data_IF_790484171814
#
_entry.id   IF_790484171814
#
_cell.length_a   1.000
_cell.length_b   1.000
_cell.length_c   1.000
_cell.angle_alpha   90.00
_cell.angle_beta   90.00
_cell.angle_gamma   90.00
#
_symmetry.space_group_name_H-M   'P 1'
#
loop_
_entity.id
_entity.type
_entity.pdbx_description
1 polymer ?
#
# COMPACT_ATOMS: atom_id res chain seq x y z
N UNK A 1 26.01 4.11 -35.57
CA UNK A 1 26.86 3.85 -35.13
C UNK A 1 26.92 3.87 -33.36
N UNK A 2 26.55 3.02 -32.48
CA UNK A 2 26.11 3.23 -31.17
C UNK A 2 27.63 3.65 -30.47
N UNK A 3 27.04 5.02 -29.66
CA UNK A 3 28.39 5.04 -28.90
C UNK A 3 28.15 4.67 -27.72
N UNK A 4 30.16 3.61 -27.51
CA UNK A 4 30.17 3.43 -26.03
C UNK A 4 30.03 4.12 -25.07
N UNK A 5 29.15 3.93 -23.77
CA UNK A 5 29.22 4.33 -22.58
C UNK A 5 30.47 4.01 -21.80
N UNK A 6 31.23 5.19 -21.25
CA UNK A 6 32.12 4.91 -20.06
C UNK A 6 32.25 3.85 -18.78
N UNK A 7 32.90 2.92 -19.16
CA UNK A 7 32.92 2.14 -17.55
C UNK A 7 32.86 3.04 -16.15
N UNK A 8 31.90 3.39 -15.51
CA UNK A 8 32.70 4.32 -14.08
C UNK A 8 31.11 4.78 -13.64
N UNK A 9 30.12 5.09 -15.14
CA UNK A 9 29.36 6.04 -14.16
C UNK A 9 28.25 5.75 -13.38
N UNK A 10 27.52 6.69 -12.39
CA UNK A 10 26.85 5.98 -11.51
C UNK A 10 25.41 5.72 -12.37
N UNK A 11 25.27 5.57 -13.61
CA UNK A 11 24.18 4.50 -14.28
C UNK A 11 24.73 3.24 -13.84
N UNK A 12 25.71 2.80 -14.44
CA UNK A 12 26.40 1.61 -14.03
C UNK A 12 25.95 0.71 -12.70
N UNK A 13 25.99 1.68 -11.69
CA UNK A 13 25.97 1.09 -10.61
C UNK A 13 24.15 1.32 -10.48
N UNK A 14 23.33 1.74 -10.99
CA UNK A 14 22.17 1.93 -10.58
C UNK A 14 21.34 0.83 -11.78
N UNK A 15 22.27 0.16 -12.71
CA UNK A 15 21.80 -1.12 -13.69
C UNK A 15 22.26 -2.36 -12.50
N UNK A 16 23.49 -2.00 -12.08
CA UNK A 16 23.74 -3.29 -11.05
C UNK A 16 22.75 -3.68 -10.07
N UNK A 17 22.12 -2.78 -9.38
CA UNK A 17 21.23 -3.03 -8.55
C UNK A 17 19.79 -3.68 -8.95
N UNK A 18 18.82 -2.98 -9.97
CA UNK A 18 18.14 -3.79 -10.73
C UNK A 18 18.39 -5.31 -11.15
N UNK A 19 19.66 -5.90 -11.79
CA UNK A 19 20.20 -6.90 -12.22
C UNK A 19 19.92 -7.96 -10.62
N UNK A 20 20.21 -7.09 -9.70
CA UNK A 20 20.16 -8.21 -8.00
C UNK A 20 18.92 -8.30 -7.85
N UNK A 21 17.93 -7.55 -8.53
CA UNK A 21 16.43 -7.92 -7.60
C UNK A 21 15.58 -8.78 -8.96
N UNK A 22 16.00 -8.56 -10.40
CA UNK A 22 15.49 -9.51 -10.72
C UNK A 22 16.54 -10.99 -10.81
N UNK A 23 17.64 -11.14 -10.25
CA UNK A 23 17.83 -12.36 -10.06
C UNK A 23 17.62 -13.17 -8.79
N UNK A 24 16.50 -12.59 -7.96
CA UNK A 24 16.26 -12.74 -7.20
C UNK A 24 15.28 -14.51 -7.57
N UNK A 25 14.90 -15.65 -6.93
CA UNK A 25 14.16 -16.34 -7.01
C UNK A 25 12.82 -16.07 -6.38
N UNK A 26 12.31 -14.88 -6.96
CA UNK A 26 10.68 -14.52 -6.84
C UNK A 26 10.05 -15.70 -8.19
N UNK A 27 9.35 -16.54 -7.73
CA UNK A 27 8.14 -17.51 -8.17
C UNK A 27 7.37 -16.49 -7.91
N UNK A 28 7.03 -15.47 -8.67
CA UNK A 28 5.97 -14.76 -9.85
C UNK A 28 5.19 -15.65 -10.47
N UNK A 29 4.06 -16.44 -10.50
CA UNK A 29 3.21 -16.94 -10.58
C UNK A 29 2.44 -15.71 -11.19
N UNK A 30 2.84 -15.30 -12.14
CA UNK A 30 2.03 -14.20 -13.24
C UNK A 30 1.86 -14.96 -14.60
N UNK A 31 0.73 -14.34 -15.37
CA UNK A 31 0.66 -14.62 -16.54
C UNK A 31 1.52 -14.47 -17.51
N UNK A 32 2.26 -15.55 -18.23
CA UNK A 32 3.71 -15.55 -19.45
C UNK A 32 3.44 -14.55 -20.13
N UNK A 33 2.30 -13.92 -20.29
CA UNK A 33 2.47 -12.71 -21.35
C UNK A 33 1.41 -11.86 -20.99
N UNK A 34 1.52 -10.49 -21.70
CA UNK A 34 0.29 -9.51 -21.93
C UNK A 34 -1.33 -9.82 -22.06
N UNK A 35 -1.19 -10.80 -23.12
CA UNK A 35 -1.98 -11.68 -23.83
C UNK A 35 -3.02 -12.41 -22.76
N UNK A 36 -2.17 -12.70 -22.14
CA UNK A 36 -3.02 -13.79 -20.62
C UNK A 36 -3.47 -12.89 -20.23
N UNK A 37 -2.53 -12.08 -19.71
CA UNK A 37 -2.96 -11.00 -18.73
C UNK A 37 -4.39 -10.27 -19.34
N UNK A 38 -4.93 -9.40 -20.47
CA UNK A 38 -5.72 -9.52 -20.75
C UNK A 38 -6.82 -10.28 -21.03
N UNK A 39 -6.73 -11.70 -21.40
CA UNK A 39 -7.41 -12.93 -21.42
C UNK A 39 -7.82 -12.60 -19.80
N UNK A 40 -7.41 -12.80 -18.86
CA UNK A 40 -7.96 -13.38 -17.40
C UNK A 40 -8.83 -11.91 -16.91
N UNK A 41 -9.00 -10.56 -17.49
CA UNK A 41 -8.98 -9.56 -17.27
C UNK A 41 -10.94 -9.40 -18.23
N UNK A 42 -11.08 -10.07 -19.51
CA UNK A 42 -11.92 -10.98 -20.36
C UNK A 42 -12.56 -11.61 -20.02
N UNK A 43 -12.23 -12.34 -19.23
CA UNK A 43 -13.12 -13.61 -19.23
C UNK A 43 -14.07 -13.67 -17.81
N UNK A 44 -13.87 -12.35 -16.75
CA UNK A 44 -14.74 -11.67 -15.79
C UNK A 44 -15.61 -10.79 -16.31
N UNK A 45 -16.48 -10.84 -17.25
CA UNK A 45 -17.45 -9.75 -17.76
C UNK A 45 -18.72 -9.59 -16.48
N UNK A 46 -18.46 -9.93 -14.99
CA UNK A 46 -19.48 -9.27 -14.50
C UNK A 46 -18.99 -8.77 -13.00
N UNK A 47 -18.97 -7.36 -13.20
CA UNK A 47 -19.16 -6.50 -12.28
C UNK A 47 -20.06 -7.34 -10.79
N UNK A 48 -19.84 -7.64 -9.81
CA UNK A 48 -20.36 -8.32 -9.06
C UNK A 48 -20.69 -7.42 -7.25
N UNK A 49 -21.85 -6.52 -6.86
CA UNK A 49 -21.01 -5.77 -5.38
C UNK A 49 -20.62 -7.45 -4.59
N UNK A 50 -19.65 -6.41 -3.77
CA UNK A 50 -19.18 -7.82 -2.80
C UNK A 50 -19.96 -8.00 -1.89
N UNK A 51 -20.23 -9.34 -2.32
CA UNK A 51 -20.92 -10.46 -1.13
C UNK A 51 -20.50 -9.87 0.43
N UNK A 52 -21.85 -9.66 1.58
CA UNK A 52 -20.80 -9.55 2.52
C UNK A 52 -20.21 -10.83 3.48
N UNK A 53 -18.60 -10.62 3.53
CA UNK A 53 -17.74 -11.52 3.48
C UNK A 53 -18.12 -12.38 4.89
N UNK A 54 -18.43 -13.74 4.25
CA UNK A 54 -19.18 -15.02 5.55
C UNK A 54 -17.72 -14.73 6.79
N UNK A 55 -18.05 -15.14 7.66
CA UNK A 55 -17.55 -15.46 8.93
C UNK A 55 -16.11 -15.71 8.47
N UNK A 56 -14.98 -14.94 8.90
CA UNK A 56 -13.53 -16.37 8.96
C UNK A 56 -14.09 -16.91 9.56
N UNK A 57 -13.45 -18.20 8.96
CA UNK A 57 -13.41 -19.90 10.14
C UNK A 57 -13.15 -19.29 10.93
N UNK A 58 -13.10 -19.70 12.14
CA UNK A 58 -12.39 -19.32 13.34
C UNK A 58 -11.03 -20.16 13.56
N UNK A 59 -10.42 -18.84 14.27
CA UNK A 59 -8.99 -19.35 14.62
C UNK A 59 -8.78 -19.98 15.41
N UNK A 60 -8.95 -21.30 15.14
CA UNK A 60 -8.76 -22.41 16.52
C UNK A 60 -7.82 -21.54 17.44
N UNK A 61 -7.96 -21.81 18.61
CA UNK A 61 -7.49 -21.62 19.54
C UNK A 61 -6.40 -22.80 19.93
N UNK A 62 -5.26 -22.80 20.05
CA UNK A 62 -4.14 -23.65 20.70
C UNK A 62 -4.55 -23.90 21.89
N UNK A 63 -5.29 -24.73 22.37
CA UNK A 63 -5.32 -25.13 23.61
C UNK A 63 -3.64 -24.99 24.72
N UNK A 64 -4.33 -24.63 26.04
CA UNK A 64 -3.33 -24.31 26.91
C UNK A 64 -2.60 -26.09 27.14
N UNK A 65 -1.40 -26.21 26.24
CA UNK A 65 -0.79 -27.56 26.18
C UNK A 65 0.45 -26.99 26.93
N UNK A 66 1.11 -27.54 27.64
CA UNK A 66 2.57 -27.40 28.15
C UNK A 66 3.40 -27.80 27.38
N UNK A 67 3.93 -27.29 26.41
CA UNK A 67 5.18 -28.01 26.07
C UNK A 67 5.47 -27.78 24.20
N UNK A 68 6.27 -27.17 24.11
CA UNK A 68 6.74 -27.15 22.32
C UNK A 68 7.62 -26.08 21.71
N UNK A 69 8.88 -25.62 22.06
CA UNK A 69 9.53 -24.35 21.55
C UNK A 69 9.03 -24.55 19.88
N UNK A 70 8.49 -24.05 19.80
CA UNK A 70 8.48 -23.75 17.82
C UNK A 70 7.89 -22.55 18.10
N UNK A 71 8.48 -21.40 17.87
CA UNK A 71 7.69 -19.67 18.31
C UNK A 71 7.26 -19.11 17.32
N UNK A 72 5.69 -19.80 16.96
CA UNK A 72 4.72 -19.51 16.27
C UNK A 72 3.85 -17.76 17.47
N UNK A 73 4.33 -16.58 16.65
CA UNK A 73 3.50 -16.10 17.37
C UNK A 73 2.27 -15.54 17.58
N UNK A 74 1.96 -16.05 18.94
CA UNK A 74 0.79 -16.35 19.56
C UNK A 74 -0.17 -15.27 19.54
N UNK A 75 -1.31 -14.66 18.60
CA UNK A 75 -1.99 -13.50 18.72
C UNK A 75 -2.52 -14.19 20.09
N UNK A 76 -2.80 -13.41 20.80
CA UNK A 76 -3.59 -13.52 22.14
C UNK A 76 -4.51 -12.29 21.41
N UNK A 77 -6.32 -13.06 21.71
CA UNK A 77 -6.86 -12.00 21.34
C UNK A 77 -6.96 -11.14 22.24
N UNK A 78 -7.61 -10.20 22.53
CA UNK A 78 -7.85 -9.17 23.27
C UNK A 78 -8.70 -9.37 24.32
N UNK A 79 -8.69 -8.98 25.18
CA UNK A 79 -9.48 -9.98 26.57
C UNK A 79 -11.08 -9.68 26.64
N UNK A 80 -12.13 -10.62 26.64
CA UNK A 80 -13.77 -10.25 26.31
C UNK A 80 -13.78 -8.95 27.47
N UNK A 81 -13.34 -8.42 27.49
CA UNK A 81 -13.33 -7.14 28.82
C UNK A 81 -13.32 -5.56 27.75
N UNK A 82 -13.10 -5.61 26.57
CA UNK A 82 -13.13 -4.62 25.69
C UNK A 82 -14.06 -4.67 24.94
N UNK A 83 -15.22 -3.22 24.93
CA UNK A 83 -16.47 -3.23 24.10
C UNK A 83 -15.77 -2.69 22.71
N UNK A 84 -14.45 -2.64 22.07
CA UNK A 84 -14.60 -2.80 20.38
C UNK A 84 -13.43 -3.65 20.25
N UNK A 85 -13.46 -3.53 19.02
CA UNK A 85 -12.60 -4.75 18.52
C UNK A 85 -11.76 -4.15 17.35
N UNK A 86 -10.47 -4.21 17.18
CA UNK A 86 -10.04 -3.66 16.06
C UNK A 86 -10.07 -4.48 14.55
N UNK A 87 -10.85 -4.14 13.57
CA UNK A 87 -11.28 -4.86 12.21
C UNK A 87 -10.50 -5.23 11.60
N UNK A 88 -9.39 -4.04 10.98
CA UNK A 88 -8.54 -3.90 9.90
C UNK A 88 -7.94 -2.55 9.79
N UNK A 89 -7.11 -2.43 9.35
CA UNK A 89 -6.39 -1.29 8.57
C UNK A 89 -7.81 -0.55 7.33
N UNK A 90 -7.79 0.71 7.81
CA UNK A 90 -8.69 1.32 6.78
C UNK A 90 -7.48 2.06 5.73
N UNK A 91 -6.99 3.10 6.34
CA UNK A 91 -5.65 3.94 5.36
C UNK A 91 -4.77 4.10 5.96
N UNK A 92 -3.66 4.60 5.09
CA UNK A 92 -2.46 5.11 5.66
C UNK A 92 -2.28 6.37 5.12
N UNK A 93 -2.05 7.36 5.49
CA UNK A 93 -2.34 8.93 5.09
C UNK A 93 -0.31 9.27 4.94
N UNK A 94 0.04 9.55 3.53
CA UNK A 94 1.05 9.99 3.52
C UNK A 94 1.04 11.25 3.23
N UNK A 95 2.05 12.56 3.82
CA UNK A 95 2.05 13.48 3.35
C UNK A 95 3.09 13.41 2.04
N UNK A 96 2.89 14.39 1.36
CA UNK A 96 3.58 14.51 0.25
C UNK A 96 3.63 16.09 -0.21
N UNK A 97 5.30 16.25 -0.79
CA UNK A 97 5.56 17.56 -0.96
C UNK A 97 4.55 17.64 -2.41
N UNK A 98 4.50 16.91 -2.91
CA UNK A 98 3.88 16.86 -4.57
C UNK A 98 2.93 16.16 -4.46
N UNK A 99 1.53 16.31 -5.10
CA UNK A 99 0.75 14.80 -5.35
C UNK A 99 0.93 14.30 -6.77
N UNK A 100 1.24 15.24 -7.54
CA UNK A 100 1.19 14.82 -8.59
C UNK A 100 2.42 13.66 -9.06
N UNK A 101 3.43 13.93 -8.92
CA UNK A 101 4.56 13.09 -8.33
C UNK A 101 4.43 11.86 -7.76
N UNK A 102 3.65 12.17 -6.14
CA UNK A 102 3.97 11.08 -5.72
C UNK A 102 2.81 10.18 -6.47
N UNK A 103 1.73 10.38 -6.60
CA UNK A 103 0.36 9.83 -7.88
C UNK A 103 1.36 8.57 -8.80
N UNK A 104 1.97 9.69 -9.96
CA UNK A 104 2.72 8.99 -10.90
C UNK A 104 3.35 8.10 -10.26
N UNK A 105 4.16 8.00 -9.22
CA UNK A 105 5.44 7.15 -8.79
C UNK A 105 4.66 5.64 -8.55
N UNK A 106 3.40 5.91 -7.51
CA UNK A 106 2.40 5.09 -7.42
C UNK A 106 1.80 4.41 -8.91
N UNK A 107 1.77 4.81 -9.58
CA UNK A 107 1.12 4.51 -10.88
C UNK A 107 2.31 3.50 -11.69
N UNK A 108 3.42 4.57 -12.06
CA UNK A 108 4.43 3.96 -12.60
C UNK A 108 5.10 2.60 -12.48
N UNK A 109 5.82 2.98 -11.02
CA UNK A 109 6.31 2.18 -10.66
C UNK A 109 5.95 1.09 -9.45
N UNK A 110 5.06 0.52 -9.37
CA UNK A 110 4.03 0.02 -8.33
C UNK A 110 2.80 -0.64 -9.42
N UNK A 111 2.66 0.26 -10.49
CA UNK A 111 1.26 -0.12 -11.46
C UNK A 111 -0.13 -0.23 -10.35
N UNK A 112 -0.05 0.85 -9.58
CA UNK A 112 -1.41 0.54 -8.56
C UNK A 112 -2.03 1.65 -9.08
N UNK A 113 -3.33 1.36 -9.01
CA UNK A 113 -4.93 2.04 -9.14
C UNK A 113 -4.66 3.07 -7.96
N UNK A 114 -4.73 4.46 -9.01
CA UNK A 114 -4.69 5.80 -8.40
C UNK A 114 -5.77 6.84 -8.70
N UNK A 115 -6.52 7.28 -8.01
CA UNK A 115 -7.59 8.06 -8.30
C UNK A 115 -6.76 9.88 -8.91
N UNK A 116 -7.71 10.67 -9.52
CA UNK A 116 -7.46 11.88 -9.57
C UNK A 116 -7.24 12.77 -8.12
N UNK A 117 -6.83 14.04 -8.17
CA UNK A 117 -6.68 14.47 -7.09
C UNK A 117 -8.18 14.89 -6.64
N UNK A 118 -8.85 14.92 -5.04
CA UNK A 118 -10.02 15.46 -4.72
C UNK A 118 -9.46 16.28 -3.77
N UNK A 119 -9.80 17.80 -3.90
CA UNK A 119 -9.89 18.48 -2.87
C UNK A 119 -10.49 18.28 -1.75
N UNK A 120 -10.56 18.25 -0.67
CA UNK A 120 -11.41 18.41 0.90
C UNK A 120 -10.84 20.05 1.73
N UNK A 121 -11.38 20.97 0.97
CA UNK A 121 -11.74 22.05 1.92
C UNK A 121 -11.84 22.06 3.37
N UNK A 122 -12.72 21.31 3.94
CA UNK A 122 -13.13 21.44 5.00
C UNK A 122 -12.06 20.31 6.09
N UNK A 123 -11.23 19.91 5.56
CA UNK A 123 -10.09 18.66 6.00
C UNK A 123 -9.07 19.52 6.03
N UNK A 124 -8.97 21.05 5.12
CA UNK A 124 -7.70 21.46 4.73
C UNK A 124 -6.65 20.64 4.05
N UNK A 125 -7.21 20.21 3.06
CA UNK A 125 -6.82 19.10 2.33
C UNK A 125 -6.92 18.84 1.06
N UNK A 126 -5.83 18.51 -0.38
CA UNK A 126 -5.87 17.30 -1.22
C UNK A 126 -5.54 16.78 -0.93
N UNK A 127 -6.48 15.21 -1.43
CA UNK A 127 -6.26 13.93 -1.69
C UNK A 127 -6.06 13.32 -2.81
N UNK A 128 -5.37 12.23 -2.98
CA UNK A 128 -5.04 11.21 -4.11
C UNK A 128 -5.02 9.93 -3.32
N UNK A 129 -6.22 8.78 -3.56
CA UNK A 129 -6.34 7.55 -3.50
C UNK A 129 -5.68 6.41 -3.97
N UNK A 130 -4.35 5.73 -3.39
CA UNK A 130 -3.81 4.61 -4.07
C UNK A 130 -4.96 3.17 -3.44
N UNK A 131 -5.47 2.68 -4.66
CA UNK A 131 -6.69 2.03 -3.87
C UNK A 131 -5.24 0.40 -4.06
N UNK A 132 -5.52 -0.64 -2.74
CA UNK A 132 -5.17 -1.47 -2.47
C UNK A 132 -6.53 -2.62 -2.29
N UNK A 133 -6.05 -4.12 -2.12
CA UNK A 133 -7.22 -4.85 -2.21
C UNK A 133 -7.63 -4.82 -1.02
N UNK A 134 -7.02 -4.36 0.39
CA UNK A 134 -7.53 -4.21 1.45
C UNK A 134 -7.30 -2.61 2.41
N UNK A 135 -6.72 -2.15 1.94
CA UNK A 135 -6.92 -0.81 2.64
C UNK A 135 -6.67 0.54 1.55
N UNK A 136 -6.33 1.51 1.77
CA UNK A 136 -5.84 2.91 1.02
C UNK A 136 -4.94 3.56 1.38
N UNK A 137 -4.12 3.75 0.57
CA UNK A 137 -3.11 5.01 0.51
C UNK A 137 -3.45 6.42 0.32
N UNK A 138 -3.82 6.86 1.25
CA UNK A 138 -4.06 8.53 1.04
C UNK A 138 -2.80 9.22 1.21
N UNK A 139 -2.63 9.95 -0.30
CA UNK A 139 -1.45 10.79 -0.48
C UNK A 139 -2.12 12.21 -0.16
N UNK A 140 -1.54 12.99 0.98
CA UNK A 140 -2.07 14.35 1.53
C UNK A 140 -1.27 14.99 1.09
N UNK A 141 -1.79 16.05 0.52
CA UNK A 141 -0.77 17.46 0.53
C UNK A 141 -1.83 18.63 0.82
N UNK A 142 -1.46 19.89 1.95
CA UNK A 142 -1.84 21.04 2.54
C UNK A 142 -2.31 21.68 1.21
N UNK A 143 -3.94 21.96 2.03
CA UNK A 143 -4.75 23.04 1.16
C UNK A 143 -5.51 24.26 2.17
N UNK A 144 -5.10 24.99 1.29
CA UNK A 144 -4.88 26.57 2.16
C UNK A 144 -4.24 26.76 3.52
N UNK A 145 -4.43 28.21 4.18
CA UNK A 145 -3.37 28.06 4.74
C UNK A 145 -3.24 27.86 6.29
N UNK A 146 -4.38 27.26 6.62
CA UNK A 146 -4.81 26.74 7.88
C UNK A 146 -4.49 25.34 8.02
N UNK A 147 -3.97 24.65 6.77
CA UNK A 147 -4.14 22.92 6.72
C UNK A 147 -3.23 22.23 8.22
N UNK A 148 -4.08 21.21 8.50
CA UNK A 148 -3.61 20.73 9.92
C UNK A 148 -2.45 19.81 9.62
N UNK A 149 -2.05 19.02 8.25
CA UNK A 149 -0.42 18.57 8.20
C UNK A 149 0.36 19.79 7.84
N UNK A 150 0.03 21.13 7.87
CA UNK A 150 1.06 22.30 7.12
C UNK A 150 2.38 22.63 7.72
N UNK A 151 2.32 22.06 9.57
CA UNK A 151 3.37 21.99 10.69
C UNK A 151 4.31 20.64 10.20
N UNK A 152 3.22 19.55 9.75
CA UNK A 152 4.20 18.41 9.52
C UNK A 152 4.99 18.41 8.49
N UNK A 153 4.68 19.07 7.51
CA UNK A 153 5.28 19.42 6.09
C UNK A 153 6.47 20.66 5.97
N UNK A 154 6.11 21.62 7.10
CA UNK A 154 7.36 21.94 7.74
C UNK A 154 8.84 21.12 7.95
N UNK A 155 8.59 20.44 9.17
CA UNK A 155 9.65 19.44 10.10
C UNK A 155 9.86 18.32 8.76
N UNK A 156 8.89 18.15 7.74
CA UNK A 156 9.38 16.77 7.03
C UNK A 156 9.52 17.25 5.58
N UNK A 157 9.75 18.22 5.19
CA UNK A 157 10.05 18.76 3.76
C UNK A 157 10.43 18.11 2.62
N UNK A 158 10.46 16.70 2.46
CA UNK A 158 10.61 15.11 1.71
C UNK A 158 8.71 14.80 1.74
N UNK A 159 8.18 15.48 2.66
CA UNK A 159 7.32 14.28 3.10
C UNK A 159 7.15 13.31 4.06
N UNK A 160 6.33 12.13 4.71
CA UNK A 160 6.17 10.97 4.80
C UNK A 160 5.04 10.21 5.67
N UNK A 161 5.39 9.53 6.53
CA UNK A 161 4.01 9.15 6.87
C UNK A 161 3.27 10.14 8.14
N UNK A 162 1.88 10.17 7.99
CA UNK A 162 1.35 10.68 8.90
C UNK A 162 0.57 10.23 9.63
N UNK A 163 0.19 9.62 9.40
CA UNK A 163 -1.02 8.41 10.12
C UNK A 163 -1.46 7.40 9.74
N UNK A 164 -1.79 6.21 10.80
CA UNK A 164 -2.81 5.04 10.28
C UNK A 164 -3.94 5.16 10.69
N UNK A 165 -5.28 4.71 10.10
CA UNK A 165 -6.55 4.88 10.58
C UNK A 165 -6.80 3.14 10.40
N UNK A 166 -7.47 2.54 11.58
CA UNK A 166 -7.76 1.36 11.73
C UNK A 166 -9.43 1.40 11.87
N UNK A 167 -10.22 0.48 11.60
CA UNK A 167 -11.69 0.51 11.78
C UNK A 167 -12.08 0.02 13.04
N UNK A 168 -12.69 -0.07 13.50
CA UNK A 168 -13.07 -0.36 14.78
C UNK A 168 -14.57 -1.01 14.82
N UNK A 169 -14.69 -2.07 15.28
CA UNK A 169 -16.22 -2.95 15.62
C UNK A 169 -16.74 -3.04 17.10
#
# INVERSE_FOLDING_TARGET
>A
MAASVPRGSSLVRFFGGIKRVLDAPWRVTGPASAREFLDSVKVAGVYRPFAPATRPKEYTSVGAGSGGRSGGLAVRNPPDMFPFAVKGLNHIAIAVPDLSEAAEHYRTVFGAQVSEPLDQPEHGVTVVFVHLSTATIELLHPLGDNSPIAKFMEKNPKGGLHHLCLTMV
#
